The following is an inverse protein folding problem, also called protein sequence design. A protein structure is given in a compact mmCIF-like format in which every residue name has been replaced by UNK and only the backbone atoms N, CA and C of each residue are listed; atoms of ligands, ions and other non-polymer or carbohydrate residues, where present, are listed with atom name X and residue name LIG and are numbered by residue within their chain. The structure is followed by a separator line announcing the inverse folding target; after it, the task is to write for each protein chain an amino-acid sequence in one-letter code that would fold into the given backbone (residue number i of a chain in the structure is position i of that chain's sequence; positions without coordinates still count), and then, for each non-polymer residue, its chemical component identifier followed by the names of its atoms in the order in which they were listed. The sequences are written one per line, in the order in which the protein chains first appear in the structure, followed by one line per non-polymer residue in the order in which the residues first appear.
data_IF_530943211513
#
_entry.id   IF_530943211513
#
_cell.length_a   1.000
_cell.length_b   1.000
_cell.length_c   1.000
_cell.angle_alpha   90.00
_cell.angle_beta   90.00
_cell.angle_gamma   90.00
#
_symmetry.space_group_name_H-M   'P 1'
#
loop_
_entity.id
_entity.type
_entity.pdbx_description
1 polymer ?
#
# COMPACT_ATOMS: atom_id res chain seq x y z
N UNK A 1 14.84 -17.50 67.84
CA UNK A 1 14.69 -15.51 68.38
C UNK A 1 15.80 -15.72 67.33
N UNK A 2 14.54 -14.50 66.36
CA UNK A 2 15.01 -13.51 66.19
C UNK A 2 15.36 -12.80 65.28
N UNK A 3 15.53 -11.95 63.76
CA UNK A 3 14.71 -11.06 63.74
C UNK A 3 14.36 -10.90 62.08
N UNK A 4 13.30 -10.62 61.74
CA UNK A 4 12.51 -10.34 60.21
C UNK A 4 13.64 -8.47 60.35
N UNK A 5 13.81 -8.38 58.99
CA UNK A 5 13.80 -7.11 58.50
C UNK A 5 13.47 -7.09 57.00
N UNK A 6 12.58 -6.31 56.29
CA UNK A 6 11.69 -6.34 55.34
C UNK A 6 12.62 -4.76 55.07
N UNK A 7 13.02 -4.96 53.25
CA UNK A 7 13.42 -3.60 52.71
C UNK A 7 12.52 -2.52 52.72
N UNK A 8 13.02 -1.39 52.47
CA UNK A 8 12.05 -0.24 52.47
C UNK A 8 11.93 -0.12 50.74
N UNK A 9 10.34 0.37 50.61
CA UNK A 9 9.80 1.10 49.96
C UNK A 9 10.32 2.26 49.21
N UNK A 10 10.89 2.84 47.82
CA UNK A 10 11.29 3.73 47.45
C UNK A 10 10.70 4.36 46.35
N UNK A 11 10.08 4.92 45.93
CA UNK A 11 9.35 5.43 44.78
C UNK A 11 10.13 6.57 44.33
N UNK A 12 10.97 6.44 43.20
CA UNK A 12 11.57 7.31 42.30
C UNK A 12 10.62 7.71 41.06
N UNK A 13 10.59 8.32 40.98
CA UNK A 13 9.92 8.62 39.29
C UNK A 13 11.09 9.17 38.79
N UNK A 14 11.73 8.49 38.06
CA UNK A 14 13.05 9.02 36.87
C UNK A 14 12.38 10.05 35.86
N UNK A 15 12.47 10.67 35.46
CA UNK A 15 12.07 11.54 33.81
C UNK A 15 13.34 10.32 33.40
N UNK A 16 13.10 9.95 32.40
CA UNK A 16 14.16 9.51 31.23
C UNK A 16 13.72 10.68 30.23
N UNK A 17 14.58 11.68 30.07
CA UNK A 17 14.98 12.26 28.58
C UNK A 17 15.18 11.74 27.65
N UNK A 18 14.32 11.57 26.60
CA UNK A 18 14.06 10.86 25.26
C UNK A 18 15.43 11.94 25.27
N UNK A 19 16.57 11.12 24.70
CA UNK A 19 17.91 11.41 23.75
C UNK A 19 17.79 11.51 21.83
N UNK A 20 17.64 12.65 21.84
CA UNK A 20 17.63 13.15 20.33
C UNK A 20 18.29 12.51 19.46
N UNK A 21 18.34 11.31 18.41
CA UNK A 21 18.97 10.95 17.69
C UNK A 21 19.53 12.21 16.52
N UNK A 22 20.87 12.27 16.31
CA UNK A 22 21.48 13.30 15.35
C UNK A 22 20.87 12.98 14.11
N UNK A 23 20.31 13.92 13.23
CA UNK A 23 20.39 14.44 12.34
C UNK A 23 21.70 14.49 11.09
N UNK A 24 21.11 13.79 9.98
CA UNK A 24 22.23 13.89 8.91
C UNK A 24 21.87 14.85 7.97
N UNK A 25 20.58 15.13 7.75
CA UNK A 25 20.15 16.63 7.10
C UNK A 25 19.10 17.61 7.55
N UNK A 26 19.33 18.10 8.95
CA UNK A 26 18.56 18.76 9.73
C UNK A 26 17.18 18.59 10.45
N UNK A 27 16.22 17.71 10.07
CA UNK A 27 15.02 18.34 10.36
C UNK A 27 14.84 16.98 11.45
N UNK A 28 14.54 17.89 12.56
CA UNK A 28 13.97 17.05 14.23
C UNK A 28 12.36 16.68 13.33
N UNK A 29 11.53 15.77 13.23
CA UNK A 29 10.27 15.89 13.65
C UNK A 29 9.86 14.23 14.57
N UNK A 30 9.14 14.90 15.33
CA UNK A 30 8.50 14.50 16.47
C UNK A 30 7.72 12.75 16.34
N UNK A 31 8.65 12.08 17.17
CA UNK A 31 8.43 10.60 17.32
C UNK A 31 6.87 10.01 17.42
N UNK A 32 5.90 10.62 17.44
CA UNK A 32 4.99 9.91 17.71
C UNK A 32 3.94 8.85 16.47
N UNK A 33 3.87 9.17 15.54
CA UNK A 33 3.16 8.63 14.45
C UNK A 33 4.11 7.69 13.36
N UNK A 34 5.11 8.04 13.34
CA UNK A 34 6.31 6.87 12.51
C UNK A 34 6.08 5.72 12.71
N UNK A 35 6.13 5.00 11.70
CA UNK A 35 6.70 3.56 10.85
C UNK A 35 7.85 3.32 12.63
N UNK A 36 7.75 2.13 13.11
CA UNK A 36 8.26 1.62 14.27
C UNK A 36 8.62 0.68 14.16
N UNK A 37 9.73 -0.41 13.17
CA UNK A 37 10.00 -2.20 12.86
C UNK A 37 9.93 -2.67 13.94
N UNK A 38 10.27 -2.33 15.39
CA UNK A 38 10.53 -2.98 16.85
C UNK A 38 9.00 -3.34 17.06
N UNK A 39 8.19 -2.89 16.70
CA UNK A 39 6.91 -3.37 16.76
C UNK A 39 6.31 -4.07 16.41
N UNK A 40 6.88 -4.54 15.12
CA UNK A 40 6.23 -5.97 14.20
C UNK A 40 6.72 -7.30 14.70
N UNK A 41 8.09 -7.12 15.36
CA UNK A 41 8.91 -8.55 15.79
C UNK A 41 8.15 -9.34 16.46
N UNK A 42 6.61 -9.31 17.07
CA UNK A 42 5.91 -10.07 17.64
C UNK A 42 4.56 -10.45 16.86
N UNK A 43 4.08 -9.92 15.76
CA UNK A 43 3.46 -10.59 14.78
C UNK A 43 3.66 -11.84 13.52
N UNK A 44 4.77 -11.68 13.61
CA UNK A 44 5.59 -12.75 12.76
C UNK A 44 5.14 -14.15 12.68
N UNK A 45 4.46 -14.64 13.26
CA UNK A 45 3.92 -15.79 13.82
C UNK A 45 2.96 -16.59 12.65
N UNK A 46 2.33 -15.98 12.01
CA UNK A 46 0.95 -16.47 11.29
C UNK A 46 0.99 -16.25 9.40
N UNK A 47 1.90 -15.48 9.11
CA UNK A 47 1.37 -15.15 7.49
C UNK A 47 1.97 -16.49 6.33
N UNK A 48 0.64 -16.91 6.14
CA UNK A 48 0.99 -17.47 4.60
C UNK A 48 0.79 -17.29 3.68
N UNK A 49 0.26 -15.60 3.94
CA UNK A 49 0.09 -15.03 2.84
C UNK A 49 0.44 -13.84 2.83
N UNK A 50 0.79 -12.81 1.22
CA UNK A 50 2.01 -11.91 1.47
C UNK A 50 1.04 -10.87 1.04
N UNK A 51 -0.24 -10.76 0.73
CA UNK A 51 -1.13 -9.72 0.34
C UNK A 51 -2.10 -9.33 1.41
N UNK A 52 -2.10 -8.09 1.81
CA UNK A 52 -2.92 -7.92 2.79
C UNK A 52 -3.71 -6.54 2.29
N UNK A 53 -4.99 -6.42 3.18
CA UNK A 53 -6.10 -5.29 3.22
C UNK A 53 -6.41 -4.64 3.77
N UNK A 54 -6.93 -2.99 4.05
CA UNK A 54 -7.22 -2.39 4.67
C UNK A 54 -8.62 -1.90 4.67
N UNK A 55 -9.15 -1.06 5.64
CA UNK A 55 -10.94 -0.52 5.48
C UNK A 55 -10.93 0.64 6.53
N UNK A 56 -11.46 2.13 6.66
CA UNK A 56 -11.88 2.28 7.84
C UNK A 56 -12.30 3.47 7.48
N UNK A 57 -12.46 4.26 7.94
CA UNK A 57 -12.81 5.47 8.12
C UNK A 57 -11.72 6.46 9.07
N UNK A 58 -11.54 7.81 8.05
CA UNK A 58 -10.37 9.06 8.57
C UNK A 58 -11.55 10.15 8.56
N UNK A 59 -11.29 11.10 9.77
CA UNK A 59 -11.54 12.45 9.48
C UNK A 59 -10.48 13.15 8.75
N UNK A 60 -11.17 13.69 7.42
CA UNK A 60 -10.15 14.86 6.81
C UNK A 60 -11.25 16.15 6.86
N UNK A 61 -9.84 17.35 7.49
CA UNK A 61 -11.21 18.47 7.82
C UNK A 61 -12.11 18.04 8.49
N UNK A 62 -13.59 18.69 8.41
CA UNK A 62 -14.67 18.45 9.15
C UNK A 62 -15.64 17.41 8.51
N UNK A 63 -15.05 16.48 7.36
CA UNK A 63 -16.05 15.50 6.88
C UNK A 63 -15.22 14.19 7.27
N UNK A 64 -16.26 13.22 7.66
CA UNK A 64 -15.80 11.32 7.21
C UNK A 64 -15.69 10.80 6.07
N UNK A 65 -14.25 10.89 5.71
CA UNK A 65 -13.76 9.57 4.66
C UNK A 65 -13.91 8.84 4.62
N UNK A 66 -13.91 7.98 3.59
CA UNK A 66 -13.62 6.46 3.26
C UNK A 66 -12.35 6.06 2.98
N UNK A 67 -11.66 5.26 3.22
CA UNK A 67 -10.89 4.36 2.88
C UNK A 67 -10.87 3.01 2.53
N UNK A 68 -9.96 2.47 1.45
CA UNK A 68 -9.77 0.87 1.31
C UNK A 68 -8.81 0.75 0.72
N UNK A 69 -7.63 -0.09 1.00
CA UNK A 69 -6.76 -0.32 0.80
C UNK A 69 -6.63 -1.93 0.07
N UNK A 70 -5.98 -2.13 -0.86
CA UNK A 70 -5.70 -3.91 -1.24
C UNK A 70 -3.85 -3.29 -1.53
N UNK A 71 -3.29 -4.50 -0.86
CA UNK A 71 -1.76 -4.51 -0.88
C UNK A 71 -1.18 -5.96 -1.37
N UNK A 72 -0.91 -5.93 -2.89
CA UNK A 72 -0.24 -7.43 -3.05
C UNK A 72 0.92 -7.33 -2.53
N UNK A 73 1.34 -8.02 -2.03
CA UNK A 73 3.07 -8.56 -1.22
C UNK A 73 3.56 -9.31 -2.01
N UNK A 74 5.05 -9.40 -2.03
CA UNK A 74 5.90 -10.26 -2.96
C UNK A 74 7.10 -10.28 -2.29
N UNK A 75 8.04 -11.42 -2.89
CA UNK A 75 9.29 -11.98 -1.82
C UNK A 75 8.75 -11.73 -0.05
N UNK A 76 8.16 -11.76 0.74
CA UNK A 76 7.60 -11.55 1.66
C UNK A 76 6.11 -11.13 1.72
N UNK A 77 5.77 -10.85 3.14
CA UNK A 77 4.68 -10.15 3.92
C UNK A 77 4.96 -8.53 4.29
N UNK A 78 6.46 -8.53 4.47
CA UNK A 78 6.59 -7.25 5.52
C UNK A 78 6.45 -5.86 5.47
N UNK A 79 6.44 -5.52 3.75
CA UNK A 79 6.35 -4.70 3.18
C UNK A 79 4.21 -4.64 3.27
N UNK A 80 3.36 -5.47 2.66
CA UNK A 80 2.18 -5.51 3.07
C UNK A 80 1.34 -5.20 4.19
N UNK A 81 1.87 -5.64 5.24
CA UNK A 81 1.36 -5.55 6.79
C UNK A 81 1.76 -3.73 6.93
N UNK A 82 3.26 -3.66 6.79
CA UNK A 82 3.53 -2.01 6.87
C UNK A 82 2.26 -1.31 6.00
N UNK A 83 2.11 -1.24 4.99
CA UNK A 83 1.02 -0.56 4.05
C UNK A 83 -0.34 -0.21 4.89
N UNK A 84 -0.61 -2.06 5.02
CA UNK A 84 -2.19 -1.89 5.89
C UNK A 84 -1.99 -1.48 6.62
N UNK A 85 -1.34 -0.76 7.62
CA UNK A 85 -1.62 -0.43 8.81
C UNK A 85 -0.83 1.10 9.24
N UNK A 86 0.19 1.66 7.95
CA UNK A 86 0.29 3.23 7.46
C UNK A 86 -0.05 3.78 6.59
N UNK A 87 -0.17 3.15 5.64
CA UNK A 87 -0.40 4.16 4.54
C UNK A 87 -1.28 5.21 4.15
N UNK A 88 -2.54 4.74 4.74
CA UNK A 88 -4.28 5.74 5.49
C UNK A 88 -3.63 6.86 6.35
N UNK A 89 -3.10 6.35 7.30
CA UNK A 89 -2.12 7.59 8.29
C UNK A 89 -1.36 8.73 7.67
N UNK A 90 -0.64 8.16 6.81
CA UNK A 90 0.51 9.21 5.67
C UNK A 90 -0.35 9.88 5.19
N UNK A 91 -1.50 9.20 3.99
CA UNK A 91 -1.88 9.91 3.20
C UNK A 91 -3.01 11.11 4.44
N UNK A 92 -3.96 10.59 5.55
CA UNK A 92 -4.31 11.08 6.42
C UNK A 92 -3.57 12.48 6.69
N UNK A 93 -2.25 12.55 7.21
CA UNK A 93 -1.81 13.48 7.89
C UNK A 93 -1.28 14.34 6.37
N UNK A 94 -1.03 13.76 5.33
CA UNK A 94 -0.79 15.09 4.36
C UNK A 94 -2.36 15.86 4.13
N UNK A 95 -3.39 14.99 3.75
CA UNK A 95 -4.39 15.87 3.84
C UNK A 95 -4.85 16.77 4.91
N UNK A 96 -4.24 16.43 6.31
CA UNK A 96 -4.80 17.27 7.01
C UNK A 96 -3.58 18.58 6.94
N UNK A 97 -2.71 19.02 5.95
CA UNK A 97 -2.13 19.68 5.87
C UNK A 97 -2.74 20.98 4.95
N UNK A 98 -3.43 20.33 4.12
CA UNK A 98 -4.34 21.06 3.16
C UNK A 98 -5.47 21.90 3.80
N UNK A 99 -5.56 23.03 3.19
CA UNK A 99 -6.52 24.01 3.42
C UNK A 99 -8.07 23.70 3.12
N UNK A 100 -8.89 24.23 3.48
CA UNK A 100 -10.54 24.00 2.94
C UNK A 100 -10.69 24.29 1.88
N UNK A 101 -10.01 25.20 1.20
CA UNK A 101 -10.19 25.23 -0.36
C UNK A 101 -9.05 24.25 -0.88
N UNK A 102 -8.06 23.68 -0.78
CA UNK A 102 -7.35 23.01 -1.51
C UNK A 102 -8.06 21.38 -1.23
N UNK A 103 -8.69 21.00 -0.63
CA UNK A 103 -9.67 20.01 0.08
C UNK A 103 -11.02 19.97 -1.12
N UNK A 104 -10.93 20.66 -1.49
CA UNK A 104 -11.80 20.80 -3.01
C UNK A 104 -11.44 20.67 -3.88
N UNK A 105 -10.24 21.01 -4.52
CA UNK A 105 -9.20 20.33 -5.30
C UNK A 105 -8.57 18.92 -5.52
N UNK A 106 -8.89 18.38 -6.76
CA UNK A 106 -8.25 17.41 -6.67
C UNK A 106 -7.10 17.00 -7.06
N UNK A 107 -6.56 18.08 -8.05
CA UNK A 107 -5.01 18.24 -7.73
C UNK A 107 -4.49 18.44 -6.46
N UNK A 108 -4.55 19.08 -5.45
CA UNK A 108 -4.32 19.24 -4.27
C UNK A 108 -4.31 18.02 -3.30
N UNK A 109 -5.18 17.18 -3.96
CA UNK A 109 -5.30 16.06 -2.97
C UNK A 109 -4.51 14.89 -3.56
N UNK A 110 -4.35 14.59 -4.93
CA UNK A 110 -3.58 13.71 -5.95
C UNK A 110 -2.03 14.19 -5.46
N UNK A 111 -1.54 15.46 -5.39
CA UNK A 111 0.03 15.63 -5.02
C UNK A 111 -0.06 14.83 -3.28
N UNK A 112 -1.07 15.06 -2.96
CA UNK A 112 -0.95 14.84 -0.81
C UNK A 112 -0.57 13.47 -1.15
N UNK A 113 -2.13 12.85 -1.89
CA UNK A 113 -1.35 11.25 -2.23
C UNK A 113 -0.39 10.91 -2.46
N UNK A 114 0.50 10.99 -3.65
CA UNK A 114 1.25 10.94 -4.43
C UNK A 114 2.70 11.08 -3.06
N UNK A 115 2.51 12.41 -2.76
CA UNK A 115 3.96 12.61 -1.86
C UNK A 115 3.63 11.72 -0.32
N UNK A 116 2.46 11.34 0.15
CA UNK A 116 2.33 10.31 0.85
C UNK A 116 3.11 8.84 1.02
N UNK A 117 2.84 8.39 -0.23
CA UNK A 117 2.92 7.15 -1.09
C UNK A 117 4.88 7.04 -1.01
N UNK A 118 5.69 8.43 -1.35
CA UNK A 118 6.97 8.15 -1.81
C UNK A 118 7.42 8.08 0.01
N UNK A 119 6.77 9.34 0.69
CA UNK A 119 7.33 9.44 1.92
C UNK A 119 7.15 8.14 3.26
N UNK A 120 6.21 7.19 2.73
CA UNK A 120 6.70 6.19 3.40
C UNK A 120 7.46 4.90 3.00
N UNK A 121 8.04 4.79 1.41
CA UNK A 121 8.66 4.20 0.73
C UNK A 121 10.04 4.43 1.43
N UNK A 122 10.19 5.69 1.10
CA UNK A 122 11.55 6.54 1.68
C UNK A 122 11.71 6.00 3.08
N UNK A 123 10.89 6.20 3.96
CA UNK A 123 11.15 5.53 5.58
C UNK A 123 11.05 4.51 5.19
N UNK A 124 10.70 3.26 4.74
CA UNK A 124 10.70 1.76 4.27
C UNK A 124 12.23 1.49 4.13
N UNK A 125 12.68 1.99 3.07
CA UNK A 125 14.14 2.15 2.46
C UNK A 125 15.33 2.30 2.90
N UNK A 126 14.82 3.53 3.44
CA UNK A 126 16.20 3.98 4.87
C UNK A 126 16.62 3.30 5.87
N UNK A 127 15.47 2.95 6.49
CA UNK A 127 15.25 2.56 7.59
C UNK A 127 16.12 0.85 7.32
N UNK A 128 16.04 0.44 6.70
CA UNK A 128 16.08 -0.98 6.23
C UNK A 128 17.88 -0.53 5.58
N UNK A 129 18.04 0.34 4.80
CA UNK A 129 19.70 0.93 4.51
C UNK A 129 20.26 1.17 5.83
N UNK A 130 19.94 1.86 6.84
CA UNK A 130 20.81 2.34 7.66
C UNK A 130 20.61 0.80 8.61
N UNK A 131 19.93 0.21 8.91
CA UNK A 131 19.92 -0.81 9.99
C UNK A 131 21.20 -1.55 9.25
N UNK A 132 21.95 -1.72 8.55
CA UNK A 132 23.19 -2.57 7.79
C UNK A 132 24.22 -1.66 8.39
N UNK A 133 24.27 -0.79 8.57
CA UNK A 133 25.47 0.09 9.28
C UNK A 133 25.50 0.56 10.96
N UNK A 134 24.38 0.46 10.93
CA UNK A 134 23.94 0.58 12.71
C UNK A 134 24.84 -0.15 13.56
N UNK A 135 25.14 0.25 14.73
CA UNK A 135 25.75 -0.59 15.97
C UNK A 135 24.44 -1.47 16.35
N UNK A 136 23.74 -2.63 16.39
CA UNK A 136 22.51 -3.02 17.05
C UNK A 136 22.78 -4.11 16.75
N UNK A 137 22.07 -5.26 17.12
CA UNK A 137 21.99 -7.09 16.81
C UNK A 137 21.71 -7.06 15.59
N UNK A 138 22.16 -8.03 15.13
CA UNK A 138 22.15 -9.19 13.67
C UNK A 138 20.26 -9.15 13.45
N UNK A 139 19.46 -9.44 14.80
CA UNK A 139 17.85 -10.07 14.81
C UNK A 139 17.60 -8.30 14.33
N UNK A 140 18.01 -7.29 15.35
CA UNK A 140 17.39 -6.37 15.21
C UNK A 140 17.46 -5.85 13.68
N UNK A 141 18.68 -5.43 13.33
CA UNK A 141 19.05 -5.49 11.56
C UNK A 141 18.08 -6.41 10.81
N UNK A 142 18.05 -7.34 11.06
CA UNK A 142 17.17 -8.04 9.59
C UNK A 142 15.39 -7.87 10.10
N UNK A 143 14.98 -7.33 11.55
CA UNK A 143 13.74 -6.80 11.80
C UNK A 143 13.17 -5.89 10.89
N UNK A 144 14.56 -4.81 10.91
CA UNK A 144 14.55 -3.74 10.32
C UNK A 144 14.41 -3.55 8.59
N UNK A 145 15.17 -4.62 8.47
CA UNK A 145 15.58 -4.47 6.55
C UNK A 145 14.23 -5.35 6.18
N UNK A 146 13.74 -6.57 6.40
CA UNK A 146 12.73 -7.46 6.29
C UNK A 146 11.52 -6.02 5.21
N UNK A 147 11.04 -5.44 6.01
CA UNK A 147 10.40 -4.39 5.20
C UNK A 147 10.71 -3.60 3.86
N UNK A 148 11.86 -3.63 3.79
CA UNK A 148 12.84 -2.93 2.46
C UNK A 148 13.39 -4.09 1.71
N UNK A 149 13.43 -5.26 2.44
CA UNK A 149 13.90 -6.54 1.46
C UNK A 149 12.76 -7.30 1.00
N UNK A 150 11.22 -7.10 1.33
CA UNK A 150 10.52 -7.34 0.73
C UNK A 150 9.76 -6.42 -0.53
N UNK A 151 8.31 -6.80 -0.77
CA UNK A 151 8.07 -5.85 -2.09
C UNK A 151 6.38 -5.93 -1.74
N UNK A 152 5.81 -4.55 -2.04
CA UNK A 152 4.49 -4.50 -2.12
C UNK A 152 3.97 -3.24 -3.22
N UNK A 153 2.99 -3.93 -4.43
CA UNK A 153 1.97 -3.24 -4.59
C UNK A 153 0.91 -2.55 -3.68
N UNK A 154 0.76 -1.11 -4.30
CA UNK A 154 -0.19 -0.12 -3.36
C UNK A 154 -1.51 0.20 -4.14
N UNK A 155 -2.20 -0.31 -3.83
CA UNK A 155 -3.84 0.20 -4.56
C UNK A 155 -4.43 1.25 -3.56
N UNK A 156 -5.15 2.26 -3.20
CA UNK A 156 -5.91 3.00 -2.23
C UNK A 156 -6.40 3.54 -2.81
N UNK A 157 -8.15 3.54 -2.43
CA UNK A 157 -8.98 4.32 -2.37
C UNK A 157 -10.15 5.30 -1.77
N UNK A 158 -10.24 6.44 -1.49
CA UNK A 158 -10.52 7.25 -0.53
C UNK A 158 -11.77 7.54 -1.31
N UNK A 159 -12.82 7.76 -0.69
CA UNK A 159 -14.19 8.22 -0.88
C UNK A 159 -13.85 9.31 -0.10
N UNK A 160 -14.76 10.65 -0.96
CA UNK A 160 -15.07 11.82 0.24
C UNK A 160 -16.02 11.91 -0.36
N UNK A 161 -17.43 11.84 0.54
CA UNK A 161 -18.61 11.93 1.16
C UNK A 161 -19.53 13.20 0.37
N UNK A 162 -18.76 14.73 0.65
CA UNK A 162 -18.74 15.84 0.06
C UNK A 162 -19.67 16.06 -1.21
N UNK A 163 -18.70 15.68 -1.92
CA UNK A 163 -18.46 16.04 -3.56
C UNK A 163 -18.85 14.58 -3.93
N UNK A 164 -18.80 13.82 -3.45
CA UNK A 164 -19.06 12.58 -4.37
C UNK A 164 -18.20 11.48 -5.19
N UNK A 165 -17.03 11.57 -4.61
CA UNK A 165 -15.83 11.68 -5.18
C UNK A 165 -15.03 10.48 -5.07
N UNK A 166 -14.47 9.23 -5.75
CA UNK A 166 -13.57 8.41 -5.11
C UNK A 166 -12.04 8.83 -6.05
N UNK A 167 -11.16 8.99 -5.03
CA UNK A 167 -9.64 9.16 -5.89
C UNK A 167 -8.88 7.70 -5.18
N UNK A 168 -8.54 7.37 -6.27
CA UNK A 168 -7.92 6.21 -6.76
C UNK A 168 -6.30 6.65 -6.82
N UNK A 169 -5.84 5.67 -5.32
CA UNK A 169 -3.68 5.89 -6.30
C UNK A 169 -3.29 4.49 -5.98
N UNK A 170 -2.52 4.53 -7.00
CA UNK A 170 -2.08 2.88 -7.57
C UNK A 170 -1.09 2.91 -8.06
N UNK A 171 -0.16 2.18 -7.05
CA UNK A 171 1.62 1.79 -7.29
C UNK A 171 1.74 0.49 -7.20
N UNK A 172 2.13 -0.16 -8.84
CA UNK A 172 1.87 -1.34 -9.31
C UNK A 172 1.03 -2.25 -9.90
N UNK A 173 0.17 -3.35 -10.10
CA UNK A 173 -0.54 -3.89 -11.27
C UNK A 173 -1.93 -4.61 -10.60
N UNK A 174 -1.75 -4.28 -8.56
CA UNK A 174 -3.37 -4.01 -8.51
C UNK A 174 -4.33 -3.32 -9.15
N UNK A 175 -5.00 -3.95 -9.56
CA UNK A 175 -6.66 -2.56 -10.35
C UNK A 175 -7.70 -2.40 -9.68
N UNK A 176 -8.36 -0.92 -10.15
CA UNK A 176 -9.67 -0.57 -9.27
C UNK A 176 -10.39 -0.71 -10.62
N UNK A 177 -11.69 -0.97 -10.94
CA UNK A 177 -12.69 -0.84 -12.06
C UNK A 177 -13.77 -0.45 -11.51
N UNK A 178 -14.45 0.05 -11.57
CA UNK A 178 -15.87 0.99 -11.23
C UNK A 178 -16.81 0.40 -12.50
N UNK A 179 -17.47 -0.42 -11.60
CA UNK A 179 -18.95 -0.32 -12.28
C UNK A 179 -20.33 0.18 -12.17
N UNK A 180 -20.45 0.56 -13.34
CA UNK A 180 -21.93 2.08 -13.28
C UNK A 180 -22.79 1.56 -14.59
N UNK A 181 -24.47 1.63 -14.06
CA UNK A 181 -25.20 1.40 -15.14
C UNK A 181 -25.56 2.88 -15.84
N UNK A 182 -25.77 2.43 -16.68
CA UNK A 182 -26.31 3.66 -18.19
C UNK A 182 -27.55 3.86 -17.57
N UNK A 183 -27.84 5.17 -18.30
CA UNK A 183 -29.02 5.55 -18.34
C UNK A 183 -29.95 4.98 -19.31
N UNK A 184 -31.50 4.70 -17.83
CA UNK A 184 -32.35 3.77 -18.58
C UNK A 184 -32.84 2.65 -17.57
N UNK A 185 -33.76 2.18 -17.21
CA UNK A 185 -34.52 1.08 -16.60
C UNK A 185 -33.94 -0.55 -16.90
N UNK A 186 -33.57 -0.23 -17.92
CA UNK A 186 -32.81 -1.55 -18.29
C UNK A 186 -31.43 -1.28 -18.91
N UNK A 187 -30.77 -0.05 -18.42
CA UNK A 187 -29.34 0.37 -18.30
C UNK A 187 -28.06 -0.81 -18.64
N UNK A 188 -27.74 -1.15 -19.62
CA UNK A 188 -26.23 -1.95 -19.69
C UNK A 188 -25.27 -1.44 -18.67
N UNK A 189 -24.23 -2.59 -18.32
CA UNK A 189 -23.32 -1.68 -17.00
C UNK A 189 -22.08 -1.87 -17.68
N UNK A 190 -21.81 -0.46 -17.28
CA UNK A 190 -20.00 -0.47 -17.83
C UNK A 190 -19.24 -0.78 -17.04
N UNK A 191 -18.05 -1.04 -17.29
CA UNK A 191 -17.02 -1.30 -16.56
C UNK A 191 -15.67 0.08 -17.01
N UNK A 192 -15.59 0.73 -15.83
CA UNK A 192 -14.41 1.82 -15.72
C UNK A 192 -13.36 1.68 -15.15
N UNK A 193 -11.73 1.37 -15.71
CA UNK A 193 -10.93 0.95 -15.58
C UNK A 193 -10.33 2.27 -15.07
N UNK A 194 -9.90 2.28 -13.31
CA UNK A 194 -9.66 3.75 -12.48
C UNK A 194 -8.31 3.79 -12.20
N UNK A 195 -7.11 2.91 -12.89
CA UNK A 195 -6.47 2.43 -12.50
C UNK A 195 -5.18 2.08 -13.66
N UNK A 196 -4.25 1.54 -13.64
CA UNK A 196 -3.38 1.08 -14.84
C UNK A 196 -2.33 0.44 -14.36
N UNK A 197 -2.25 -0.85 -14.89
CA UNK A 197 -0.92 -1.77 -14.05
C UNK A 197 0.24 -0.99 -14.23
N UNK A 198 1.05 -1.23 -13.57
CA UNK A 198 2.48 -0.37 -13.81
C UNK A 198 3.36 -1.68 -13.88
N UNK A 199 3.01 -2.53 -14.96
CA UNK A 199 4.01 -3.55 -15.07
C UNK A 199 5.34 -3.42 -16.30
N UNK A 200 6.11 -4.38 -16.44
CA UNK A 200 7.36 -4.38 -17.49
C UNK A 200 6.57 -4.68 -18.72
N UNK A 201 5.39 -5.03 -19.36
CA UNK A 201 4.71 -5.18 -20.68
C UNK A 201 3.51 -3.79 -21.00
N UNK A 202 3.86 -2.77 -19.70
CA UNK A 202 3.15 -1.64 -19.80
C UNK A 202 4.31 -0.49 -20.67
N UNK A 203 3.60 -0.13 -22.11
CA UNK A 203 4.65 1.02 -22.75
C UNK A 203 5.06 1.71 -22.36
N UNK A 204 4.50 2.32 -21.63
CA UNK A 204 4.51 3.85 -20.94
C UNK A 204 5.71 3.75 -19.66
N UNK A 205 5.35 2.54 -18.84
CA UNK A 205 6.42 2.47 -18.05
C UNK A 205 7.72 2.37 -18.21
N UNK A 206 7.81 1.11 -19.27
CA UNK A 206 9.13 0.98 -20.16
C UNK A 206 9.89 2.41 -20.69
N UNK A 207 9.33 3.07 -21.34
CA UNK A 207 9.08 4.29 -21.87
C UNK A 207 9.64 5.45 -21.02
N UNK A 208 9.12 5.41 -19.79
CA UNK A 208 9.31 6.12 -18.32
C UNK A 208 11.03 5.70 -18.11
N UNK A 209 11.06 4.77 -17.93
CA UNK A 209 12.08 3.66 -16.65
C UNK A 209 13.40 3.86 -18.22
N UNK A 210 13.10 3.84 -19.39
CA UNK A 210 14.10 3.96 -20.50
C UNK A 210 14.65 5.58 -20.13
N UNK A 211 13.76 6.00 -20.16
CA UNK A 211 14.07 7.55 -20.09
C UNK A 211 15.06 8.21 -18.95
N UNK A 212 14.90 7.39 -17.46
CA UNK A 212 15.27 8.11 -16.52
C UNK A 212 16.74 7.05 -16.35
N UNK A 213 16.79 6.19 -16.93
CA UNK A 213 18.03 5.36 -16.79
C UNK A 213 18.82 5.28 -18.40
N UNK A 214 19.43 5.95 -19.21
CA UNK A 214 20.26 5.95 -20.60
C UNK A 214 21.38 5.74 -20.34
N UNK A 215 21.13 4.56 -21.22
CA UNK A 215 22.49 3.76 -21.03
C UNK A 215 22.65 1.88 -20.82
N UNK A 216 21.23 2.27 -19.79
CA UNK A 216 21.07 1.18 -19.23
C UNK A 216 20.14 0.02 -20.43
N UNK A 217 20.86 -0.73 -21.23
CA UNK A 217 19.92 -1.11 -22.02
C UNK A 217 19.34 -3.09 -21.58
N UNK A 218 19.75 -2.92 -20.42
CA UNK A 218 19.31 -4.92 -19.49
C UNK A 218 18.38 -4.15 -18.44
N UNK A 219 17.48 -3.03 -18.43
CA UNK A 219 16.64 -3.15 -17.66
C UNK A 219 15.19 -3.92 -17.82
N UNK A 220 14.99 -4.62 -19.15
CA UNK A 220 13.98 -5.46 -19.09
C UNK A 220 14.84 -6.75 -19.97
N UNK A 221 13.90 -7.73 -19.44
CA UNK A 221 14.08 -9.01 -20.47
C UNK A 221 13.41 -9.03 -21.74
N UNK A 222 13.59 -10.48 -22.67
CA UNK A 222 13.02 -10.09 -23.33
C UNK A 222 10.90 -10.71 -23.11
N UNK A 223 11.03 -11.39 -22.06
CA UNK A 223 9.53 -11.15 -21.51
C UNK A 223 9.09 -10.19 -20.62
N UNK A 224 9.18 -9.39 -20.57
CA UNK A 224 8.96 -8.13 -20.06
C UNK A 224 9.23 -7.96 -18.48
N UNK A 225 10.04 -8.78 -18.14
CA UNK A 225 10.27 -8.66 -16.82
C UNK A 225 11.76 -7.63 -16.50
N UNK A 226 10.69 -6.27 -15.57
CA UNK A 226 11.80 -5.16 -15.04
C UNK A 226 12.69 -5.53 -13.90
N UNK A 227 13.84 -6.06 -14.16
CA UNK A 227 14.89 -6.48 -13.54
C UNK A 227 14.31 -7.68 -12.10
N UNK A 228 13.92 -8.50 -13.40
CA UNK A 228 13.36 -9.99 -12.80
C UNK A 228 11.86 -9.88 -11.85
N UNK A 229 11.41 -8.53 -11.90
CA UNK A 229 10.26 -8.47 -11.78
C UNK A 229 9.20 -8.49 -12.97
N UNK A 230 7.82 -8.56 -12.59
CA UNK A 230 6.68 -8.07 -13.36
C UNK A 230 6.11 -6.93 -12.82
N UNK A 231 6.34 -6.25 -11.75
CA UNK A 231 5.97 -4.89 -11.56
C UNK A 231 7.24 -3.90 -11.75
N UNK A 232 6.87 -2.86 -12.11
CA UNK A 232 7.89 -1.41 -12.33
C UNK A 232 7.86 -0.76 -11.29
N UNK A 233 6.47 -0.45 -10.26
CA UNK A 233 6.21 0.57 -8.96
C UNK A 233 5.86 -0.44 -8.30
N UNK A 234 6.45 -0.54 -6.74
CA UNK A 234 6.21 -0.43 -5.83
C UNK A 234 6.78 -0.35 -4.61
N UNK A 235 6.19 -0.72 -3.17
CA UNK A 235 7.14 -0.10 -2.01
C UNK A 235 8.02 -1.45 -1.63
N UNK A 236 8.95 -0.83 -0.65
CA UNK A 236 9.86 -1.79 -0.63
C UNK A 236 11.13 -2.02 -1.95
N UNK A 237 11.25 -3.37 -1.71
CA UNK A 237 12.32 -4.16 -3.12
C UNK A 237 13.33 -3.02 -3.26
N UNK A 238 14.49 -3.12 -2.22
CA UNK A 238 15.76 -2.68 -2.12
C UNK A 238 16.76 -2.92 -3.18
N UNK A 239 16.55 -4.45 -3.87
CA UNK A 239 16.92 -4.72 -4.74
C UNK A 239 16.87 -3.65 -5.87
N UNK A 240 16.25 -2.93 -6.13
CA UNK A 240 15.87 -2.44 -7.04
C UNK A 240 16.14 -0.66 -7.24
N UNK A 241 16.07 -0.42 -5.74
CA UNK A 241 16.26 1.19 -4.83
C UNK A 241 17.49 1.49 -4.36
N UNK A 242 18.68 0.54 -3.49
CA UNK A 242 19.56 0.69 -2.87
C UNK A 242 21.16 0.56 -3.79
N UNK A 243 21.53 1.70 -3.74
CA UNK A 243 23.20 1.32 -4.01
C UNK A 243 24.08 -0.06 -4.47
N UNK A 244 24.53 0.06 -5.53
CA UNK A 244 25.22 -1.46 -5.30
C UNK A 244 26.14 -2.24 -4.03
N UNK A 245 27.10 -0.87 -3.41
CA UNK A 245 27.43 -1.53 -2.31
C UNK A 245 26.57 -1.89 -1.45
N UNK A 246 25.58 -1.25 -0.95
CA UNK A 246 24.68 -1.51 0.18
C UNK A 246 23.84 -2.80 0.16
N UNK A 247 23.91 -3.08 -1.59
CA UNK A 247 23.59 -4.08 -1.86
C UNK A 247 24.33 -5.32 -1.40
N UNK A 248 25.74 -5.14 -1.30
CA UNK A 248 26.68 -5.83 -1.30
C UNK A 248 27.01 -6.11 0.19
N UNK A 249 26.63 -5.46 0.75
CA UNK A 249 27.06 -5.50 1.83
C UNK A 249 25.78 -6.22 3.02
N UNK A 250 24.47 -6.29 2.31
CA UNK A 250 23.31 -6.64 2.58
C UNK A 250 23.82 -8.35 1.93
N UNK A 251 24.00 -8.91 0.81
CA UNK A 251 24.54 -9.75 0.90
C UNK A 251 25.06 -10.62 1.73
N UNK A 252 26.90 -9.95 2.06
CA UNK A 252 27.82 -10.55 2.71
C UNK A 252 27.37 -10.58 3.99
N UNK A 253 27.00 -9.61 4.73
CA UNK A 253 26.22 -9.60 6.21
C UNK A 253 24.84 -10.28 6.27
N UNK A 254 24.02 -10.25 5.61
CA UNK A 254 22.60 -10.58 5.81
C UNK A 254 21.68 -11.88 4.93
N UNK A 255 22.43 -12.01 4.22
CA UNK A 255 22.16 -13.50 3.43
C UNK A 255 21.31 -12.93 2.31
N UNK A 256 21.76 -11.45 1.71
CA UNK A 256 20.72 -10.79 0.99
C UNK A 256 20.40 -11.35 -0.28
N UNK A 257 19.58 -11.69 -1.31
CA UNK A 257 19.13 -11.95 -2.50
C UNK A 257 19.44 -11.03 -3.21
N UNK A 258 20.82 -10.77 -4.19
CA UNK A 258 20.81 -10.11 -5.46
C UNK A 258 21.26 -10.57 -6.79
N UNK A 259 20.10 -10.44 -7.65
CA UNK A 259 19.88 -11.13 -8.60
C UNK A 259 20.76 -10.42 -9.71
N UNK A 260 21.14 -9.15 -9.84
CA UNK A 260 21.74 -8.23 -10.82
C UNK A 260 22.67 -7.45 -10.61
N UNK A 261 24.01 -7.58 -10.92
CA UNK A 261 25.10 -6.75 -10.35
C UNK A 261 25.85 -5.63 -11.40
N UNK A 262 24.63 -5.92 -12.53
CA UNK A 262 25.19 -4.64 -13.43
C UNK A 262 24.27 -3.25 -13.11
N UNK A 263 23.97 -2.86 -11.72
CA UNK A 263 22.70 -1.78 -11.67
C UNK A 263 24.19 -0.75 -11.57
N UNK A 264 23.51 0.74 -11.65
CA UNK A 264 24.67 1.68 -12.48
C UNK A 264 24.10 3.29 -12.05
N UNK A 265 22.85 3.30 -12.21
CA UNK A 265 21.59 4.64 -11.42
C UNK A 265 20.82 4.30 -10.68
N UNK A 266 20.41 3.52 -9.60
CA UNK A 266 19.08 3.34 -8.33
C UNK A 266 18.83 4.75 -8.37
N UNK A 267 17.64 4.59 -7.81
CA UNK A 267 16.45 3.57 -7.60
C UNK A 267 15.86 3.87 -8.92
N UNK A 268 15.67 2.35 -9.37
CA UNK A 268 14.94 1.94 -10.41
C UNK A 268 13.78 1.36 -10.69
N UNK A 269 12.30 1.49 -9.49
CA UNK A 269 11.78 1.50 -8.65
C UNK A 269 11.11 2.69 -8.07
N UNK A 270 10.05 2.67 -7.90
CA UNK A 270 9.49 3.51 -7.21
C UNK A 270 8.14 3.56 -7.12
N UNK A 271 7.61 4.14 -5.55
CA UNK A 271 6.33 3.98 -5.02
C UNK A 271 5.30 5.36 -5.56
N UNK A 272 6.00 6.01 -6.48
CA UNK A 272 5.27 7.07 -6.93
C UNK A 272 4.06 6.42 -7.55
N UNK A 273 2.65 6.27 -7.37
CA UNK A 273 1.27 6.06 -7.72
C UNK A 273 0.67 7.05 -8.51
N UNK A 274 -0.06 6.95 -9.52
CA UNK A 274 -0.82 7.24 -10.38
C UNK A 274 -2.02 7.80 -9.51
N UNK A 275 -2.74 8.54 -9.64
CA UNK A 275 -3.75 9.42 -8.92
C UNK A 275 -4.96 9.22 -10.07
N UNK A 276 -6.16 8.87 -9.88
CA UNK A 276 -7.53 8.80 -11.00
C UNK A 276 -8.38 9.41 -9.83
N UNK A 277 -9.24 10.34 -10.50
CA UNK A 277 -10.33 11.12 -9.40
C UNK A 277 -11.45 10.74 -10.03
N UNK A 278 -12.99 10.39 -9.95
CA UNK A 278 -13.99 10.54 -10.53
C UNK A 278 -15.24 10.38 -9.64
N UNK A 279 -16.39 11.48 -10.38
CA UNK A 279 -17.31 11.84 -9.32
C UNK A 279 -18.14 10.68 -9.23
N UNK A 280 -18.92 9.82 -8.55
CA UNK A 280 -19.35 8.56 -8.16
C UNK A 280 -21.04 9.18 -7.96
N UNK A 281 -22.22 8.15 -8.44
CA UNK A 281 -23.13 7.99 -8.29
C UNK A 281 -24.32 7.00 -7.71
N UNK A 282 -25.11 7.22 -7.07
CA UNK A 282 -25.90 6.29 -6.46
C UNK A 282 -26.01 5.22 -7.29
N UNK A 283 -25.79 3.61 -7.21
CA UNK A 283 -25.66 2.50 -7.31
C UNK A 283 -24.05 2.28 -8.16
N UNK A 284 -23.27 3.32 -8.42
CA UNK A 284 -21.94 2.85 -8.22
C UNK A 284 -21.32 1.62 -7.75
N UNK A 285 -20.54 1.07 -7.66
CA UNK A 285 -19.70 0.15 -7.36
C UNK A 285 -18.46 -0.05 -7.61
N UNK A 286 -17.27 -0.11 -6.83
CA UNK A 286 -15.92 0.16 -6.90
C UNK A 286 -15.87 -1.69 -6.55
N UNK A 287 -14.79 -2.18 -7.60
CA UNK A 287 -14.07 -3.53 -7.73
C UNK A 287 -12.49 -2.70 -7.59
N UNK A 288 -12.07 -3.70 -6.16
CA UNK A 288 -10.26 -3.98 -5.97
C UNK A 288 -9.60 -4.99 -5.77
N UNK A 289 -8.83 -4.99 -6.78
CA UNK A 289 -7.70 -6.74 -6.64
C UNK A 289 -6.80 -6.69 -6.74
N UNK A 290 -5.93 -7.42 -6.50
CA UNK A 290 -4.36 -7.73 -6.86
C UNK A 290 -4.73 -8.46 -8.28
N UNK A 291 -3.44 -8.28 -9.02
CA UNK A 291 -3.29 -9.65 -10.10
C UNK A 291 -3.53 -11.03 -9.95
N UNK A 292 -3.48 -11.53 -8.69
CA UNK A 292 -3.75 -12.92 -8.40
C UNK A 292 -5.12 -12.99 -9.06
N UNK A 293 -6.27 -12.14 -8.72
CA UNK A 293 -7.87 -11.93 -9.26
C UNK A 293 -8.14 -10.98 -10.70
N UNK A 294 -7.27 -10.33 -11.04
CA UNK A 294 -7.20 -9.93 -12.46
C UNK A 294 -7.27 -10.85 -13.93
N UNK A 295 -5.88 -11.21 -13.18
CA UNK A 295 -4.98 -12.67 -14.28
C UNK A 295 -6.12 -13.56 -14.77
N UNK A 296 -7.38 -13.72 -14.13
CA UNK A 296 -8.35 -14.73 -14.46
C UNK A 296 -9.86 -13.96 -14.63
N UNK A 297 -9.96 -13.15 -14.75
CA UNK A 297 -11.55 -12.21 -14.83
C UNK A 297 -11.05 -10.93 -15.56
N UNK A 298 -11.72 -10.70 -16.92
CA UNK A 298 -12.03 -9.43 -17.74
C UNK A 298 -12.74 -8.23 -16.16
N UNK A 299 -12.21 -7.00 -16.82
CA UNK A 299 -13.28 -5.89 -16.10
C UNK A 299 -14.71 -6.35 -16.32
N UNK A 300 -15.09 -6.15 -17.33
CA UNK A 300 -16.20 -6.92 -17.66
C UNK A 300 -17.20 -7.85 -16.56
N UNK A 301 -16.42 -8.72 -17.24
CA UNK A 301 -16.87 -10.25 -16.33
C UNK A 301 -16.93 -10.08 -14.76
N UNK A 302 -16.09 -9.11 -14.12
CA UNK A 302 -16.24 -8.62 -12.97
C UNK A 302 -17.29 -8.05 -12.49
N UNK A 303 -17.35 -6.91 -13.56
CA UNK A 303 -18.51 -5.90 -13.37
C UNK A 303 -20.34 -6.67 -13.46
N UNK A 304 -20.37 -8.04 -14.33
CA UNK A 304 -21.40 -8.54 -14.86
C UNK A 304 -21.58 -9.30 -13.47
N UNK A 305 -20.83 -10.47 -12.77
CA UNK A 305 -21.07 -11.10 -11.71
C UNK A 305 -21.28 -9.74 -10.07
N UNK A 306 -20.94 -8.97 -9.90
CA UNK A 306 -21.00 -8.06 -9.07
C UNK A 306 -22.62 -7.21 -9.34
N UNK A 307 -23.05 -7.43 -10.70
CA UNK A 307 -24.03 -6.78 -10.86
C UNK A 307 -24.93 -8.26 -10.55
N UNK A 308 -25.37 -8.97 -10.94
CA UNK A 308 -26.15 -10.37 -10.91
C UNK A 308 -25.89 -10.64 -8.95
N UNK A 309 -25.27 -10.56 -8.45
CA UNK A 309 -25.07 -10.35 -6.62
C UNK A 309 -25.83 -9.70 -6.33
N UNK A 310 -25.72 -7.87 -6.94
CA UNK A 310 -26.66 -7.46 -6.53
C UNK A 310 -27.99 -6.99 -6.14
N UNK A 311 -28.45 -7.44 -8.15
CA UNK A 311 -29.92 -7.94 -8.10
C UNK A 311 -30.47 -9.52 -7.37
N UNK A 312 -30.06 -10.14 -7.15
CA UNK A 312 -30.23 -11.46 -6.30
C UNK A 312 -30.53 -10.86 -4.99
N UNK A 313 -29.57 -9.86 -4.62
CA UNK A 313 -29.53 -9.00 -2.70
C UNK A 313 -31.02 -8.33 -3.05
N UNK A 314 -31.38 -7.73 -4.18
CA UNK A 314 -32.23 -6.72 -4.43
C UNK A 314 -33.32 -7.44 -4.20
N UNK A 315 -33.85 -8.89 -4.83
CA UNK A 315 -35.06 -9.89 -4.84
C UNK A 315 -35.21 -10.54 -3.44
N UNK A 316 -34.32 -11.03 -2.71
CA UNK A 316 -34.07 -11.12 -0.81
C UNK A 316 -34.43 -9.83 -0.32
N UNK A 317 -34.02 -9.23 -0.04
CA UNK A 317 -34.58 -7.92 0.56
C UNK A 317 -36.12 -7.05 0.35
N UNK A 318 -36.55 -7.55 -0.61
CA UNK A 318 -38.54 -7.40 -0.79
C UNK A 318 -38.72 -8.65 0.39
N UNK A 319 -38.72 -8.86 1.39
CA UNK A 319 -38.88 -9.99 2.12
C UNK A 319 -38.24 -9.62 3.55
N UNK A 320 -37.26 -9.03 3.94
CA UNK A 320 -36.58 -8.38 5.12
C UNK A 320 -36.35 -6.73 4.72
N UNK A 321 -36.72 -6.21 5.98
CA UNK A 321 -36.07 -4.69 5.81
C UNK A 321 -34.83 -4.35 6.22
N UNK A 322 -34.38 -3.23 5.27
CA UNK A 322 -33.09 -2.43 5.30
C UNK A 322 -32.26 -2.39 6.27
N UNK A 323 -31.52 -3.12 6.14
CA UNK A 323 -29.96 -3.20 6.82
C UNK A 323 -28.87 -2.99 5.93
N UNK A 324 -28.79 -1.24 5.55
CA UNK A 324 -27.63 -1.17 4.61
C UNK A 324 -26.09 -2.14 5.19
N UNK A 325 -25.58 -2.99 5.06
CA UNK A 325 -24.59 -3.54 4.96
C UNK A 325 -23.49 -3.16 3.87
N UNK A 326 -22.82 -2.58 4.45
CA UNK A 326 -21.19 -2.38 3.48
C UNK A 326 -20.85 -3.95 3.59
N UNK A 327 -21.28 -4.69 2.63
CA UNK A 327 -20.81 -6.03 2.00
C UNK A 327 -19.64 -5.84 1.44
N UNK A 328 -18.42 -5.99 2.32
CA UNK A 328 -17.08 -6.13 2.07
C UNK A 328 -16.98 -7.83 1.74
N UNK A 329 -16.80 -8.09 1.09
CA UNK A 329 -17.05 -9.85 0.44
C UNK A 329 -15.55 -9.64 0.10
N UNK A 330 -14.79 -10.55 0.58
CA UNK A 330 -12.99 -11.10 0.88
C UNK A 330 -13.45 -11.81 0.18
N UNK A 331 -13.61 -12.45 -1.61
CA UNK A 331 -13.40 -13.86 -1.94
C UNK A 331 -11.54 -14.56 -1.52
N UNK A 332 -11.48 -14.89 -0.83
CA UNK A 332 -9.86 -15.33 -0.31
C UNK A 332 -10.38 -16.91 -1.29
N UNK A 333 -10.00 -17.54 -2.35
CA UNK A 333 -9.77 -18.70 -2.73
C UNK A 333 -8.00 -19.10 -2.87
N UNK A 334 -7.83 -20.21 -1.90
CA UNK A 334 -6.98 -21.02 -2.11
C UNK A 334 -6.44 -21.74 -3.40
N UNK A 335 -6.07 -21.79 -4.46
CA UNK A 335 -5.95 -22.09 -5.35
C UNK A 335 -4.11 -22.57 -5.27
N UNK A 336 -3.32 -23.12 -5.34
CA UNK A 336 -1.81 -23.75 -5.92
C UNK A 336 -1.08 -22.30 -5.38
N UNK A 337 -1.06 -22.09 -3.71
CA UNK A 337 0.17 -21.39 -2.87
C UNK A 337 0.19 -19.56 -3.33
N UNK A 338 -0.92 -19.45 -4.36
CA UNK A 338 -1.18 -17.68 -4.67
C UNK A 338 -2.34 -17.42 -3.66
N UNK A 339 -1.91 -16.76 -3.38
CA UNK A 339 -3.39 -15.75 -2.80
C UNK A 339 -4.46 -14.65 -4.02
N UNK A 340 -5.37 -15.03 -3.99
CA UNK A 340 -6.84 -14.02 -4.59
C UNK A 340 -7.19 -13.20 -3.62
N UNK A 341 -7.02 -11.92 -3.93
CA UNK A 341 -7.64 -11.08 -2.93
C UNK A 341 -8.15 -9.98 -3.34
N UNK A 342 -9.48 -9.34 -3.43
CA UNK A 342 -10.32 -8.39 -4.02
C UNK A 342 -11.02 -7.79 -3.32
N UNK A 343 -11.74 -6.49 -3.15
CA UNK A 343 -12.68 -6.32 -2.39
C UNK A 343 -13.55 -5.65 -3.63
N UNK A 344 -15.18 -5.99 -3.27
CA UNK A 344 -16.11 -5.33 -4.10
C UNK A 344 -16.85 -4.10 -2.52
N UNK A 345 -16.70 -3.03 -3.58
CA UNK A 345 -17.75 -1.86 -2.28
C UNK A 345 -18.76 -1.29 -3.30
N UNK A 346 -19.59 -1.70 -2.28
CA UNK A 346 -20.99 -0.67 -3.15
C UNK A 346 -20.98 0.70 -2.56
N UNK A 347 -21.24 1.65 -3.63
CA UNK A 347 -21.33 2.94 -3.17
C UNK A 347 -22.81 3.12 -2.92
N UNK A 348 -23.54 3.39 -1.99
CA UNK A 348 -24.76 3.53 -1.12
C UNK A 348 -24.57 5.21 -0.85
N UNK A 349 -25.30 6.38 -2.08
CA UNK A 349 -25.83 7.29 -1.37
C UNK A 349 -26.27 7.58 0.19
#
# INVERSE_FOLDING_TARGET
MEKHNAPPTGHGRGDQKAEAGRDINGFRVARRDRYDSNRYSESWKRHNVEDDLSWGRMMVGNADWRYWGVYDGHSGWATSSILKEFLHKYVRRKLDKLSAKDLNDSEAIEVAMKSAFIELDDEIVSDGLAAIYEPITHAEAMCRIAPSSCGSCALLALYDPERSIVHIAGAGDSRAVLGRQQDGDNGDWVSIPLSVDHSGSNPDEMARINAEHPGEDRLFSAAGRFLGSEVTRSFGDNRRKWPKEALEDWKNGFFGRVYNTDIQTPPYATALPDVKNIKVEPGDFLILGTDGFWNHVSNEDAVYCVRLWIEAQAKDISEQKRNIQIAAQVTMSKHQGRSRNGICIRITG
#
